data_IF_730858324624
#
_entry.id   IF_730858324624
#
_cell.length_a   1.000
_cell.length_b   1.000
_cell.length_c   1.000
_cell.angle_alpha   90.00
_cell.angle_beta   90.00
_cell.angle_gamma   90.00
#
_symmetry.space_group_name_H-M   'P 1'
#
loop_
_entity.id
_entity.type
_entity.pdbx_description
1 polymer ?
#
# COMPACT_ATOMS: atom_id res chain seq x y z
N UNK A 1 23.37 -0.31 -10.04
CA UNK A 1 22.58 -0.70 -8.58
C UNK A 1 21.11 -0.50 -8.47
N UNK A 2 20.02 -1.84 -8.73
CA UNK A 2 18.76 -1.39 -8.55
C UNK A 2 18.19 -1.01 -6.86
N UNK A 3 17.36 -0.05 -7.04
CA UNK A 3 17.28 0.43 -5.91
C UNK A 3 16.34 -0.17 -5.23
N UNK A 4 16.46 -0.55 -4.09
CA UNK A 4 15.34 -1.32 -3.28
C UNK A 4 14.66 -0.67 -1.75
N UNK A 5 13.65 0.04 -1.80
CA UNK A 5 13.10 0.52 -0.85
C UNK A 5 12.83 -0.75 0.28
N UNK A 6 13.10 -0.70 1.49
CA UNK A 6 12.16 -1.81 2.32
C UNK A 6 11.68 -1.44 2.76
N UNK A 7 10.63 -2.36 3.55
CA UNK A 7 9.10 -2.67 4.25
C UNK A 7 9.52 -2.13 6.17
N UNK A 8 9.84 -0.68 5.86
CA UNK A 8 10.38 -0.09 7.44
C UNK A 8 9.34 -0.55 8.72
N UNK A 9 8.04 -0.80 8.25
CA UNK A 9 7.03 -0.74 9.35
C UNK A 9 6.33 -2.21 9.49
N UNK A 10 6.65 -2.79 8.36
CA UNK A 10 6.79 -4.96 8.67
C UNK A 10 6.63 -5.52 9.98
N UNK A 11 6.35 -6.23 10.63
CA UNK A 11 5.94 -6.38 11.95
C UNK A 11 5.82 -5.22 13.03
N UNK A 12 5.33 -4.32 12.67
CA UNK A 12 4.60 -2.97 13.54
C UNK A 12 3.32 -2.39 13.21
N UNK A 13 3.08 -2.01 11.89
CA UNK A 13 1.76 -1.59 11.53
C UNK A 13 0.90 -2.90 10.70
N UNK A 14 1.65 -3.81 10.19
CA UNK A 14 0.85 -4.87 9.77
C UNK A 14 1.95 -5.62 9.90
N UNK A 15 1.62 -7.28 9.71
CA UNK A 15 2.90 -8.71 9.79
C UNK A 15 3.95 -8.67 9.04
N UNK A 16 5.03 -9.12 9.31
CA UNK A 16 6.00 -9.15 8.27
C UNK A 16 6.24 -9.74 7.33
N UNK A 17 5.47 -11.33 7.51
CA UNK A 17 5.83 -12.52 6.70
C UNK A 17 4.68 -12.30 5.96
N UNK A 18 4.86 -12.94 4.42
CA UNK A 18 3.47 -13.35 3.65
C UNK A 18 2.45 -14.23 4.33
N UNK A 19 2.58 -15.03 4.82
CA UNK A 19 1.75 -15.67 5.37
C UNK A 19 0.96 -14.91 6.65
N UNK A 20 1.42 -14.41 7.49
CA UNK A 20 0.45 -13.64 8.56
C UNK A 20 -0.20 -12.86 8.18
N UNK A 21 0.49 -12.24 6.80
CA UNK A 21 -0.01 -11.10 6.06
C UNK A 21 -1.22 -11.23 5.56
N UNK A 22 -1.09 -12.86 4.72
CA UNK A 22 -2.04 -12.88 3.77
C UNK A 22 -3.35 -13.50 5.03
N UNK A 23 -3.21 -13.98 5.64
CA UNK A 23 -4.49 -15.00 6.85
C UNK A 23 -4.81 -12.93 7.25
N UNK A 24 -4.02 -12.35 7.88
CA UNK A 24 -4.85 -10.73 8.27
C UNK A 24 -5.44 -10.55 7.29
N UNK A 25 -5.08 -10.11 5.70
CA UNK A 25 -5.88 -9.46 4.98
C UNK A 25 -7.19 -9.96 4.29
N UNK A 26 -7.28 -11.33 4.56
CA UNK A 26 -8.35 -12.43 4.19
C UNK A 26 -9.55 -12.25 5.09
N UNK A 27 -9.54 -11.40 6.33
CA UNK A 27 -10.23 -10.95 7.22
C UNK A 27 -10.68 -9.42 7.12
N UNK A 28 -9.92 -8.83 6.47
CA UNK A 28 -10.08 -7.46 6.25
C UNK A 28 -10.51 -6.62 4.75
N UNK A 29 -10.17 -7.46 3.73
CA UNK A 29 -10.81 -7.01 2.71
C UNK A 29 -11.86 -8.33 2.32
N UNK A 30 -13.31 -7.97 2.21
CA UNK A 30 -14.52 -8.70 1.59
C UNK A 30 -14.56 -8.57 0.44
N UNK A 31 -14.67 -9.80 -0.33
CA UNK A 31 -15.06 -10.21 -1.79
C UNK A 31 -16.37 -9.07 -2.48
N UNK A 32 -16.55 -8.31 -3.04
CA UNK A 32 -17.55 -7.65 -3.71
C UNK A 32 -17.82 -7.82 -5.02
N UNK A 33 -18.75 -8.12 -5.61
CA UNK A 33 -19.33 -7.99 -7.42
C UNK A 33 -19.00 -7.41 -8.07
N UNK A 34 -19.32 -6.02 -7.52
CA UNK A 34 -19.02 -4.79 -8.17
C UNK A 34 -17.86 -3.99 -8.08
N UNK A 35 -17.10 -3.52 -8.76
CA UNK A 35 -15.86 -2.89 -8.96
C UNK A 35 -16.46 -1.73 -9.27
N UNK A 36 -15.90 -0.16 -8.51
CA UNK A 36 -15.98 1.29 -9.27
C UNK A 36 -15.02 1.42 -10.14
N UNK A 37 -14.87 2.08 -11.38
CA UNK A 37 -13.25 2.72 -11.66
C UNK A 37 -13.65 4.41 -11.09
N UNK A 38 -12.56 3.99 -10.57
CA UNK A 38 -12.09 5.32 -9.54
C UNK A 38 -10.90 6.35 -10.16
N UNK A 39 -10.64 7.42 -10.44
CA UNK A 39 -10.06 8.15 -10.55
C UNK A 39 -8.61 8.05 -9.16
N UNK A 40 -9.66 8.32 -8.32
CA UNK A 40 -8.31 8.58 -6.77
C UNK A 40 -9.53 8.29 -5.95
N UNK A 41 -8.83 7.31 -4.59
CA UNK A 41 -9.54 6.78 -3.63
C UNK A 41 -8.67 7.82 -2.24
N UNK A 42 -9.50 7.77 -1.35
CA UNK A 42 -8.47 8.02 0.23
C UNK A 42 -8.80 7.16 1.06
N UNK A 43 -7.50 6.77 1.61
CA UNK A 43 -7.56 5.91 3.01
C UNK A 43 -6.44 5.82 3.83
N UNK A 44 -6.96 5.05 4.97
CA UNK A 44 -6.19 5.18 5.92
C UNK A 44 -5.13 4.79 5.97
N UNK A 45 -4.02 5.25 6.88
CA UNK A 45 -2.58 4.56 6.81
C UNK A 45 -1.96 4.28 8.11
N UNK A 46 -3.05 4.38 8.93
CA UNK A 46 -2.58 3.82 10.44
C UNK A 46 -2.17 2.14 10.64
N UNK A 47 -2.09 1.73 11.58
CA UNK A 47 -1.71 0.13 11.71
C UNK A 47 -2.88 -0.95 11.45
N UNK A 48 -2.79 -1.84 10.19
CA UNK A 48 -3.72 -2.65 10.00
C UNK A 48 -5.19 -2.98 11.59
N UNK A 49 -4.52 -3.09 12.59
CA UNK A 49 -5.51 -3.46 13.66
C UNK A 49 -6.33 -2.12 13.82
N UNK A 50 -5.97 -0.72 13.37
CA UNK A 50 -6.62 0.33 13.94
C UNK A 50 -7.75 0.61 12.58
N UNK A 51 -7.24 0.60 11.33
CA UNK A 51 -7.41 0.80 10.08
C UNK A 51 -7.96 0.18 8.84
N UNK A 52 -7.55 -0.98 9.40
CA UNK A 52 -7.43 -2.39 8.12
C UNK A 52 -8.59 -2.27 7.45
N UNK A 53 -9.96 -2.73 8.14
CA UNK A 53 -11.51 -2.75 7.79
C UNK A 53 -11.66 -1.86 7.10
N UNK A 54 -11.21 -0.44 7.48
CA UNK A 54 -11.92 0.11 6.30
C UNK A 54 -10.69 0.89 5.01
N UNK A 55 -9.35 0.28 4.98
CA UNK A 55 -8.93 0.39 3.88
C UNK A 55 -9.29 -0.92 3.02
N UNK A 56 -9.54 -2.03 3.64
CA UNK A 56 -9.69 -3.40 2.96
C UNK A 56 -10.89 -3.39 2.42
N UNK A 57 -12.07 -2.53 2.54
CA UNK A 57 -13.88 -2.38 2.81
C UNK A 57 -13.40 -1.34 1.40
N UNK A 58 -12.44 -0.06 1.34
CA UNK A 58 -12.44 0.64 0.71
C UNK A 58 -12.21 0.57 -0.95
N UNK A 59 -10.77 -0.42 -0.76
CA UNK A 59 -9.87 -1.11 -2.13
C UNK A 59 -10.69 -2.30 -2.83
N UNK A 60 -11.22 -3.11 -1.42
CA UNK A 60 -12.40 -4.43 -2.59
C UNK A 60 -13.33 -3.95 -3.66
N UNK A 61 -13.97 -2.40 -3.19
CA UNK A 61 -14.20 -1.75 -4.56
C UNK A 61 -13.98 -1.31 -5.24
N UNK A 62 -12.45 -1.32 -5.45
CA UNK A 62 -11.85 -0.32 -6.62
C UNK A 62 -11.06 -1.50 -7.67
N UNK A 63 -11.54 -0.81 -8.96
CA UNK A 63 -10.64 -1.25 -10.20
C UNK A 63 -9.77 -0.97 -10.40
N UNK A 64 -8.63 -1.84 -9.49
CA UNK A 64 -7.31 -1.57 -9.92
C UNK A 64 -6.58 -0.86 -10.94
N UNK A 65 -5.90 -0.10 -11.33
CA UNK A 65 -5.40 0.20 -12.81
C UNK A 65 -3.94 -0.56 -12.54
N UNK A 66 -3.50 -0.58 -13.96
CA UNK A 66 -2.11 -1.32 -14.07
C UNK A 66 -0.96 -0.62 -12.55
N UNK A 67 -1.18 1.02 -13.11
CA UNK A 67 -0.23 1.82 -12.59
C UNK A 67 -0.99 2.63 -11.82
N UNK A 68 -0.34 2.41 -10.17
CA UNK A 68 -1.27 3.66 -9.62
C UNK A 68 -0.23 4.74 -8.67
N UNK A 69 -0.90 5.86 -8.40
CA UNK A 69 0.44 6.58 -7.50
C UNK A 69 -0.39 6.66 -5.80
N UNK A 70 0.86 7.00 -5.32
CA UNK A 70 0.31 6.40 -3.57
C UNK A 70 0.88 7.52 -3.83
N UNK A 71 0.06 8.91 -2.98
CA UNK A 71 0.79 10.01 -2.15
C UNK A 71 0.19 9.69 -1.03
N UNK A 72 1.27 10.34 -0.56
CA UNK A 72 1.06 10.35 1.42
C UNK A 72 1.81 11.42 2.00
N UNK A 73 1.62 12.05 3.18
CA UNK A 73 2.10 13.34 4.00
C UNK A 73 3.09 12.46 4.36
N UNK A 74 4.35 13.61 4.77
CA UNK A 74 5.59 13.72 5.70
C UNK A 74 5.63 13.67 6.90
N UNK A 75 5.06 13.03 7.65
CA UNK A 75 5.08 13.19 9.24
C UNK A 75 6.40 12.97 10.04
N UNK A 76 7.77 12.99 9.69
CA UNK A 76 8.86 13.78 9.80
C UNK A 76 9.19 15.37 9.43
N UNK A 77 8.26 15.65 9.00
CA UNK A 77 8.92 17.13 8.74
C UNK A 77 9.69 17.81 7.83
N UNK A 78 11.05 16.45 7.85
CA UNK A 78 12.62 16.73 6.77
C UNK A 78 11.96 16.33 5.64
N UNK A 79 13.39 17.01 4.80
CA UNK A 79 13.27 16.80 3.51
C UNK A 79 12.77 18.11 2.04
N UNK A 80 12.48 17.65 1.13
CA UNK A 80 11.55 18.56 0.32
C UNK A 80 10.38 18.65 0.34
N UNK A 81 9.73 19.26 -0.23
CA UNK A 81 7.91 19.43 -0.14
C UNK A 81 7.68 18.56 -0.71
N UNK A 82 7.91 17.83 -1.60
CA UNK A 82 7.40 16.75 -2.30
C UNK A 82 8.50 15.97 -2.89
N UNK A 83 8.54 14.86 -3.37
CA UNK A 83 9.61 13.72 -3.61
C UNK A 83 8.94 12.82 -4.06
N UNK A 84 9.17 12.13 -4.71
CA UNK A 84 9.06 10.67 -5.52
C UNK A 84 10.32 9.98 -5.74
N UNK A 85 10.06 8.45 -5.61
CA UNK A 85 10.78 7.53 -6.10
C UNK A 85 10.83 7.47 -7.52
N UNK A 86 11.90 7.85 -8.14
CA UNK A 86 11.66 7.75 -9.78
C UNK A 86 12.25 6.56 -10.26
N UNK A 87 12.44 5.52 -9.75
CA UNK A 87 12.91 4.08 -10.54
C UNK A 87 13.42 2.89 -9.26
N UNK A 88 13.65 2.05 -9.60
CA UNK A 88 13.66 1.15 -8.83
C UNK A 88 12.37 0.31 -8.03
N UNK A 89 12.40 -0.09 -7.08
CA UNK A 89 11.56 -1.12 -6.87
C UNK A 89 10.90 -0.57 -5.21
N UNK A 90 10.03 -1.06 -4.59
CA UNK A 90 9.30 -1.37 -3.01
C UNK A 90 9.30 -3.11 -2.77
N UNK A 91 9.88 -3.22 -1.91
CA UNK A 91 9.96 -4.65 -1.18
C UNK A 91 8.41 -4.53 -0.29
N UNK A 92 7.59 -5.46 -0.09
CA UNK A 92 6.55 -5.78 0.50
C UNK A 92 7.07 -7.45 1.08
N UNK A 93 6.26 -7.56 1.78
CA UNK A 93 5.86 -8.82 2.48
C UNK A 93 5.23 -10.14 1.43
N UNK A 94 4.57 -9.24 0.79
CA UNK A 94 4.09 -10.26 -0.69
C UNK A 94 4.80 -10.26 -1.53
N UNK A 95 5.94 -9.63 -1.92
CA UNK A 95 6.81 -9.02 -2.72
C UNK A 95 7.14 -7.69 -3.26
N UNK A 96 7.66 -7.82 -4.42
CA UNK A 96 7.94 -6.52 -5.06
C UNK A 96 7.12 -5.56 -6.23
N UNK A 97 7.29 -4.79 -5.41
CA UNK A 97 6.43 -3.75 -6.64
C UNK A 97 7.61 -2.89 -7.28
N UNK A 98 7.36 -2.79 -8.62
CA UNK A 98 8.09 -1.92 -9.18
C UNK A 98 7.72 -0.80 -9.76
N UNK A 99 8.91 0.29 -9.58
CA UNK A 99 8.51 2.07 -9.80
C UNK A 99 8.12 2.27 -11.29
N UNK A 100 6.69 2.69 -11.72
CA UNK A 100 7.07 2.67 -13.23
C UNK A 100 7.86 4.16 -13.37
N UNK A 101 8.90 4.04 -14.47
CA UNK A 101 9.85 5.08 -14.56
C UNK A 101 9.97 5.77 -15.76
N UNK A 102 8.76 5.77 -17.06
CA UNK A 102 8.47 6.26 -17.79
C UNK A 102 7.12 7.47 -17.62
#
# INVERSE_FOLDING_TARGET
MNMIRRPVFAGQFYPQTEVSLRKMLSGLIEPVSEKQDAIGVIMPHAGYVYSGYVAGATISKVGLKKTVIILGTNHTGRGEKFSIMTGGSWMTPLGEVKIDSE
#
